data_IF_872299634863
#
_entry.id   IF_872299634863
#
_cell.length_a   1.000
_cell.length_b   1.000
_cell.length_c   1.000
_cell.angle_alpha   90.00
_cell.angle_beta   90.00
_cell.angle_gamma   90.00
#
_symmetry.space_group_name_H-M   'P 1'
#
loop_
_entity.id
_entity.type
_entity.pdbx_description
1 polymer ?
#
# COMPACT_ATOMS: atom_id res chain seq x y z
N UNK A 1 9.70 -5.52 -21.75
CA UNK A 1 8.37 -5.95 -20.85
C UNK A 1 7.29 -5.18 -21.58
N UNK A 2 6.06 -6.03 -22.05
CA UNK A 2 4.64 -5.77 -22.53
C UNK A 2 4.04 -5.78 -20.51
N UNK A 3 3.46 -4.39 -20.59
CA UNK A 3 3.35 -4.30 -19.59
C UNK A 3 1.75 -5.42 -18.99
N UNK A 4 2.17 -5.59 -17.90
CA UNK A 4 1.11 -6.70 -17.43
C UNK A 4 -0.21 -5.06 -17.38
N UNK A 5 -1.47 -5.50 -17.18
CA UNK A 5 -2.86 -5.47 -17.40
C UNK A 5 -3.09 -5.67 -16.01
N UNK A 6 -2.76 -4.76 -14.32
CA UNK A 6 -2.64 -5.17 -13.31
C UNK A 6 -4.04 -4.82 -13.16
N UNK A 7 -4.93 -4.25 -13.75
CA UNK A 7 -6.50 -4.11 -13.25
C UNK A 7 -6.76 -5.65 -13.20
N UNK A 8 -6.46 -6.35 -14.68
CA UNK A 8 -7.19 -7.20 -15.25
C UNK A 8 -6.57 -8.57 -14.70
N UNK A 9 -5.20 -8.50 -13.88
CA UNK A 9 -4.33 -9.53 -13.29
C UNK A 9 -4.50 -9.90 -12.34
N UNK A 10 -4.94 -8.70 -11.61
CA UNK A 10 -4.71 -8.58 -9.79
C UNK A 10 -5.50 -10.05 -8.88
N UNK A 11 -6.36 -10.51 -9.28
CA UNK A 11 -7.13 -11.15 -8.28
C UNK A 11 -6.23 -13.09 -8.90
N UNK A 12 -5.28 -12.95 -10.11
CA UNK A 12 -4.40 -14.33 -10.50
C UNK A 12 -3.54 -14.22 -9.34
N UNK A 13 -2.80 -12.88 -8.94
CA UNK A 13 -1.65 -13.31 -8.49
C UNK A 13 -1.77 -13.66 -6.56
N UNK A 14 -2.85 -13.67 -6.02
CA UNK A 14 -3.76 -14.36 -5.07
C UNK A 14 -3.47 -15.38 -4.97
N UNK A 15 -3.50 -16.49 -5.90
CA UNK A 15 -4.02 -17.91 -6.13
C UNK A 15 -2.79 -18.75 -6.39
N UNK A 16 -0.98 -17.64 -6.60
CA UNK A 16 -0.18 -18.68 -6.70
C UNK A 16 0.35 -19.10 -5.29
N UNK A 17 0.31 -20.71 -5.77
CA UNK A 17 1.40 -21.56 -4.29
C UNK A 17 2.39 -21.16 -4.18
N UNK A 18 3.11 -19.92 -3.96
CA UNK A 18 4.36 -20.06 -3.72
C UNK A 18 4.32 -20.52 -2.14
N UNK A 19 5.21 -21.21 -1.93
CA UNK A 19 5.81 -21.97 -0.59
C UNK A 19 6.27 -20.56 -0.09
N UNK A 20 5.62 -19.23 0.20
CA UNK A 20 6.35 -17.72 0.34
C UNK A 20 5.88 -17.86 1.94
N UNK A 21 6.88 -17.05 2.66
CA UNK A 21 7.39 -16.73 3.90
C UNK A 21 6.13 -15.20 3.13
N UNK A 22 5.42 -14.63 2.35
CA UNK A 22 4.70 -13.78 1.72
C UNK A 22 3.50 -13.63 1.11
N UNK A 23 2.46 -14.20 2.03
CA UNK A 23 1.45 -14.51 1.04
C UNK A 23 1.33 -13.20 -0.12
N UNK A 24 0.55 -13.44 -1.46
CA UNK A 24 0.30 -12.72 -2.18
C UNK A 24 -1.34 -12.20 -1.53
N UNK A 25 -2.25 -11.10 -1.51
CA UNK A 25 -3.25 -10.97 -1.19
C UNK A 25 -4.04 -9.37 -2.03
N UNK A 26 -4.88 -9.69 -2.09
CA UNK A 26 -5.36 -8.03 -2.74
C UNK A 26 -6.59 -7.87 -1.72
N UNK A 27 -6.93 -6.41 -1.38
CA UNK A 27 -8.02 -6.03 -0.74
C UNK A 27 -8.84 -5.23 -1.40
N UNK A 28 -10.27 -5.37 -1.54
CA UNK A 28 -10.98 -4.20 -2.10
C UNK A 28 -11.71 -3.59 -1.22
N UNK A 29 -12.39 -2.27 -1.42
CA UNK A 29 -13.27 -1.54 -0.71
C UNK A 29 -13.85 -0.48 -1.61
N UNK A 30 -15.06 0.29 -1.15
CA UNK A 30 -15.80 1.10 -2.50
C UNK A 30 -15.15 2.73 -1.25
N UNK A 31 -14.79 3.69 -2.56
CA UNK A 31 -14.66 4.85 -2.53
C UNK A 31 -15.82 5.13 -3.25
N UNK A 32 -16.76 6.24 -2.22
CA UNK A 32 -18.01 6.60 -2.80
C UNK A 32 -18.43 5.86 -3.70
N UNK A 33 -18.90 4.83 -3.28
CA UNK A 33 -19.34 3.45 -4.23
C UNK A 33 -18.41 3.05 -5.35
N UNK A 34 -17.36 3.74 -5.87
CA UNK A 34 -16.29 3.07 -6.54
C UNK A 34 -15.11 2.31 -5.92
N UNK A 35 -15.08 1.12 -6.62
CA UNK A 35 -14.40 -0.05 -5.79
C UNK A 35 -13.10 0.61 -6.15
N UNK A 36 -11.94 0.84 -5.25
CA UNK A 36 -10.70 0.35 -5.27
C UNK A 36 -9.92 -0.81 -4.99
N UNK A 37 -8.68 -1.12 -5.39
CA UNK A 37 -8.03 -2.22 -4.77
C UNK A 37 -6.84 -2.14 -4.66
N UNK A 38 -6.18 -3.00 -3.21
CA UNK A 38 -4.51 -2.73 -3.21
C UNK A 38 -4.42 -4.55 -3.16
N UNK A 39 -3.06 -4.89 -4.27
CA UNK A 39 -2.78 -6.23 -4.68
C UNK A 39 -1.34 -5.47 -3.83
N UNK A 40 -0.54 -6.58 -2.81
CA UNK A 40 0.47 -7.03 -2.18
C UNK A 40 0.86 -8.09 -1.58
N UNK A 41 2.05 -7.93 -1.45
CA UNK A 41 2.80 -9.11 -0.58
C UNK A 41 2.65 -9.04 1.07
N UNK A 42 2.36 -9.84 1.94
CA UNK A 42 1.88 -9.99 3.31
C UNK A 42 3.59 -10.81 4.05
N UNK A 43 3.83 -10.01 4.19
CA UNK A 43 5.50 -10.35 5.36
C UNK A 43 4.91 -11.00 6.58
N UNK A 44 5.17 -11.57 7.23
CA UNK A 44 5.24 -12.09 8.57
C UNK A 44 6.29 -11.33 9.17
N UNK A 45 5.70 -11.03 10.67
CA UNK A 45 6.66 -11.12 11.93
C UNK A 45 7.91 -11.87 12.12
N UNK A 46 7.33 -12.56 12.33
CA UNK A 46 7.76 -14.10 13.01
C UNK A 46 9.08 -13.40 13.94
N UNK A 47 8.08 -12.97 15.48
CA UNK A 47 9.16 -12.41 16.29
C UNK A 47 10.28 -11.75 16.14
N UNK A 48 10.02 -10.92 15.32
CA UNK A 48 11.32 -10.01 14.55
C UNK A 48 10.29 -8.32 15.14
N UNK A 49 11.53 -7.71 15.49
CA UNK A 49 11.36 -6.21 15.68
C UNK A 49 11.38 -5.34 14.05
N UNK A 50 10.02 -5.27 13.88
CA UNK A 50 9.92 -4.54 12.39
C UNK A 50 10.93 -3.18 11.85
N UNK A 51 9.95 -2.46 12.11
CA UNK A 51 10.21 -1.08 12.02
C UNK A 51 11.53 -0.36 13.04
N UNK A 52 12.43 -0.28 12.13
CA UNK A 52 13.63 0.40 12.95
C UNK A 52 14.88 -1.10 12.38
N UNK A 53 14.57 -2.08 12.01
CA UNK A 53 15.28 -3.41 11.85
C UNK A 53 14.96 -3.99 10.61
N UNK A 54 13.93 -4.86 10.81
CA UNK A 54 13.46 -5.14 9.08
C UNK A 54 13.16 -4.26 7.66
N UNK A 55 12.47 -2.87 8.56
CA UNK A 55 12.04 -2.44 7.92
C UNK A 55 13.32 -0.53 8.31
N UNK A 56 13.90 -0.44 7.41
CA UNK A 56 15.23 0.72 8.52
C UNK A 56 14.26 2.17 8.16
N UNK A 57 14.74 2.53 9.12
CA UNK A 57 14.12 4.28 8.84
C UNK A 57 14.40 5.24 8.16
N UNK A 58 14.00 6.11 7.65
CA UNK A 58 14.56 7.19 6.65
C UNK A 58 14.73 5.81 5.48
N UNK A 59 14.18 5.42 5.18
CA UNK A 59 14.52 4.68 4.18
C UNK A 59 13.24 4.01 2.96
N UNK A 60 12.73 4.32 1.90
CA UNK A 60 11.73 4.17 1.27
C UNK A 60 11.85 2.67 0.94
N UNK A 61 10.81 2.22 1.52
CA UNK A 61 10.37 0.95 2.06
C UNK A 61 9.16 0.25 0.68
N UNK A 62 9.53 -0.75 0.72
CA UNK A 62 8.15 -1.45 -0.29
C UNK A 62 6.98 -1.58 -0.28
N UNK A 63 6.33 -0.98 0.53
CA UNK A 63 4.87 -1.73 2.23
C UNK A 63 4.58 -2.88 1.80
N UNK A 64 5.10 -3.77 1.71
CA UNK A 64 4.99 -5.28 1.54
C UNK A 64 6.01 -6.07 1.13
N UNK A 65 6.35 -7.17 0.42
CA UNK A 65 7.19 -8.28 0.18
C UNK A 65 6.87 -8.30 -1.55
N UNK A 66 8.18 -9.41 -1.99
CA UNK A 66 8.73 -9.40 -3.47
C UNK A 66 8.05 -8.44 -4.19
N UNK A 67 6.82 -8.99 -5.23
CA UNK A 67 6.54 -7.71 -6.53
C UNK A 67 5.98 -6.46 -5.37
N UNK A 68 6.21 -5.27 -6.39
CA UNK A 68 5.71 -4.04 -5.96
C UNK A 68 3.93 -4.55 -5.31
N UNK A 69 3.33 -3.38 -4.47
CA UNK A 69 2.35 -3.00 -3.69
C UNK A 69 1.51 -1.88 -4.51
N UNK A 70 0.47 -2.70 -5.34
CA UNK A 70 -0.48 -1.71 -6.20
C UNK A 70 -1.58 -1.43 -5.48
N UNK A 71 -1.91 -0.04 -6.29
CA UNK A 71 -2.81 0.03 -5.67
C UNK A 71 -3.70 0.94 -7.30
N UNK A 72 -5.19 0.69 -7.20
CA UNK A 72 -5.90 0.88 -8.10
C UNK A 72 -7.10 1.51 -7.93
N UNK A 73 -7.51 2.17 -8.88
CA UNK A 73 -9.09 3.01 -8.89
C UNK A 73 -9.54 3.55 -9.91
N UNK A 74 -10.80 3.64 -10.10
CA UNK A 74 -11.55 3.43 -10.99
C UNK A 74 -11.96 5.07 -11.76
N UNK A 75 -11.61 5.54 -10.68
CA UNK A 75 -11.94 7.33 -10.37
C UNK A 75 -10.62 8.30 -9.90
N UNK A 76 -11.05 9.17 -10.42
CA UNK A 76 -10.47 10.07 -9.96
C UNK A 76 -10.28 10.69 -8.03
N UNK A 77 -9.08 10.34 -7.54
CA UNK A 77 -9.25 10.28 -5.98
C UNK A 77 -8.22 11.20 -5.65
N UNK A 78 -8.88 11.46 -4.11
CA UNK A 78 -7.70 12.75 -3.18
C UNK A 78 -7.67 11.82 -2.07
N UNK A 79 -6.14 11.60 -2.17
CA UNK A 79 -5.48 11.05 -0.98
C UNK A 79 -4.50 11.86 -0.16
N UNK A 80 -4.75 12.06 1.15
CA UNK A 80 -4.47 12.71 1.82
C UNK A 80 -4.50 14.29 1.55
N UNK A 81 -5.24 14.40 0.95
CA UNK A 81 -5.57 16.06 0.01
C UNK A 81 -5.11 16.31 -1.11
N UNK A 82 -3.90 14.79 -1.68
CA UNK A 82 -3.69 15.42 -3.06
C UNK A 82 -4.22 14.59 -4.06
N UNK A 83 -4.17 15.34 -5.05
CA UNK A 83 -4.96 14.37 -6.83
C UNK A 83 -4.57 13.42 -6.75
N UNK A 84 -5.01 12.25 -7.25
CA UNK A 84 -4.61 10.75 -7.68
C UNK A 84 -5.78 10.27 -8.48
N UNK A 85 -5.58 10.67 -10.09
CA UNK A 85 -6.22 10.31 -11.11
C UNK A 85 -6.24 9.14 -11.23
N UNK A 86 -7.97 8.70 -11.89
CA UNK A 86 -7.87 7.01 -12.20
C UNK A 86 -6.62 6.69 -12.84
N UNK A 87 -6.63 5.33 -12.24
CA UNK A 87 -5.34 4.32 -12.79
C UNK A 87 -4.61 3.55 -11.71
N UNK A 88 -3.63 2.59 -12.25
CA UNK A 88 -2.60 1.87 -11.67
C UNK A 88 -1.55 2.37 -10.86
N UNK A 89 -1.16 2.33 -9.90
CA UNK A 89 0.02 2.74 -8.93
C UNK A 89 0.64 1.61 -8.65
N UNK A 90 1.90 2.10 -8.25
CA UNK A 90 2.83 1.30 -6.76
C UNK A 90 2.61 2.17 -5.28
N UNK A 91 2.64 1.72 -4.46
CA UNK A 91 2.98 2.54 -3.23
C UNK A 91 4.03 2.12 -2.52
N UNK A 92 5.01 2.82 -2.61
CA UNK A 92 5.54 2.99 -1.58
C UNK A 92 5.58 3.79 -0.10
N UNK A 93 5.86 3.47 0.73
CA UNK A 93 6.31 4.42 2.10
C UNK A 93 7.32 4.91 2.40
N UNK A 94 7.69 6.03 3.36
CA UNK A 94 8.77 6.51 3.78
C UNK A 94 8.62 6.10 5.12
N UNK A 95 9.17 5.23 6.07
CA UNK A 95 8.88 5.36 7.35
C UNK A 95 10.03 6.20 8.34
N UNK A 96 9.50 7.49 9.22
CA UNK A 96 10.67 8.17 9.68
C UNK A 96 9.88 8.03 11.44
N UNK A 97 11.06 8.02 12.06
CA UNK A 97 10.45 8.33 13.62
C UNK A 97 9.49 9.83 13.84
N UNK A 98 9.73 11.16 13.11
CA UNK A 98 9.27 11.77 13.00
C UNK A 98 7.86 12.14 12.57
N UNK A 99 7.55 10.81 11.52
CA UNK A 99 6.31 10.71 10.62
C UNK A 99 6.92 9.95 9.33
N UNK A 100 5.13 9.63 9.10
CA UNK A 100 5.55 8.64 7.68
C UNK A 100 4.82 9.14 6.35
N UNK A 101 5.39 8.95 5.29
CA UNK A 101 4.93 9.32 4.49
C UNK A 101 4.21 7.90 3.40
N UNK A 102 3.17 8.44 2.59
CA UNK A 102 2.69 8.10 1.44
C UNK A 102 3.59 8.25 0.35
N UNK A 103 4.22 7.41 -0.94
CA UNK A 103 4.50 7.65 -1.76
C UNK A 103 3.57 6.75 -3.44
N UNK A 104 2.81 8.41 -3.82
CA UNK A 104 1.90 7.27 -4.37
C UNK A 104 2.83 7.10 -6.03
N UNK A 105 3.42 5.78 -7.17
CA UNK A 105 4.41 6.11 -7.63
C UNK A 105 3.35 5.65 -9.14
N UNK A 106 4.27 6.36 -10.39
CA UNK A 106 3.34 5.82 -11.55
C UNK A 106 3.97 4.75 -12.21
N UNK A 107 5.39 4.31 -11.98
CA UNK A 107 5.69 2.91 -12.62
C UNK A 107 4.75 1.99 -11.56
N UNK A 108 4.57 0.38 -12.39
CA UNK A 108 3.79 -0.49 -12.41
C UNK A 108 4.66 -1.75 -13.01
N UNK A 109 4.30 -2.77 -12.00
CA UNK A 109 4.79 -3.83 -12.88
C UNK A 109 6.32 -4.60 -12.32
N UNK A 110 6.54 -3.96 -11.85
CA UNK A 110 8.29 -3.99 -11.55
C UNK A 110 8.34 -4.77 -9.89
N UNK A 111 9.37 -5.21 -9.62
CA UNK A 111 10.05 -5.70 -8.53
C UNK A 111 9.80 -4.77 -7.22
N UNK A 112 9.71 -5.42 -5.63
CA UNK A 112 9.75 -4.19 -4.61
C UNK A 112 10.72 -3.77 -4.59
N UNK A 113 11.90 -3.68 -5.21
CA UNK A 113 13.49 -3.31 -5.15
C UNK A 113 13.54 -2.00 -6.18
N UNK A 114 12.79 -1.80 -6.73
CA UNK A 114 12.81 -1.23 -8.44
C UNK A 114 12.03 0.21 -7.76
N UNK A 115 12.81 1.02 -7.35
CA UNK A 115 11.59 2.34 -6.86
C UNK A 115 12.54 3.49 -7.26
N UNK A 116 11.86 4.18 -8.62
CA UNK A 116 12.32 5.48 -9.05
C UNK A 116 11.54 6.70 -9.02
N UNK A 117 12.23 7.90 -7.80
CA UNK A 117 11.54 8.60 -7.64
C UNK A 117 11.05 9.84 -8.54
N UNK A 118 11.72 9.79 -9.86
CA UNK A 118 11.49 10.58 -10.52
C UNK A 118 9.56 10.12 -11.35
N UNK A 119 8.97 8.80 -10.56
CA UNK A 119 8.02 8.96 -11.28
C UNK A 119 6.98 8.92 -10.22
N UNK A 120 7.66 9.12 -9.29
CA UNK A 120 6.71 9.85 -7.98
C UNK A 120 5.41 10.39 -8.46
N UNK A 121 4.46 10.50 -8.31
CA UNK A 121 3.02 11.13 -8.54
C UNK A 121 3.08 12.50 -7.31
N UNK A 122 2.55 11.96 -6.13
CA UNK A 122 2.69 12.32 -4.91
C UNK A 122 3.02 11.96 -3.69
N UNK A 123 3.48 12.62 -3.01
CA UNK A 123 3.73 12.11 -1.01
C UNK A 123 3.14 12.64 -0.42
N UNK A 124 2.36 11.96 0.72
CA UNK A 124 1.75 12.89 1.10
C UNK A 124 1.55 12.01 2.78
N UNK A 125 1.34 12.67 4.21
CA UNK A 125 1.40 12.46 5.05
C UNK A 125 0.55 11.50 5.47
N UNK A 126 1.59 10.64 6.34
CA UNK A 126 0.58 9.17 7.01
C UNK A 126 0.34 9.60 8.46
N UNK A 127 -0.79 9.36 8.77
CA UNK A 127 -1.39 9.33 10.42
C UNK A 127 -0.63 8.05 11.02
N UNK A 128 0.03 8.08 12.35
CA UNK A 128 0.50 6.81 12.86
C UNK A 128 -0.17 6.71 13.92
N UNK A 129 0.28 5.87 14.29
CA UNK A 129 -0.97 5.36 16.31
C UNK A 129 -0.26 4.12 16.41
N UNK A 130 0.06 3.56 17.35
CA UNK A 130 0.69 2.48 17.94
C UNK A 130 -0.44 1.75 18.52
N UNK A 131 0.02 0.12 17.93
CA UNK A 131 -1.48 -0.53 18.07
C UNK A 131 -0.88 -1.28 19.64
N UNK A 132 -2.43 -2.11 20.94
CA UNK A 132 -2.17 -2.27 21.99
C UNK A 132 -1.21 -3.89 21.75
N UNK A 133 -1.33 -4.32 20.56
CA UNK A 133 -0.84 -5.91 20.19
C UNK A 133 -0.04 -5.59 19.09
N UNK A 134 1.05 -6.84 18.46
CA UNK A 134 1.45 -6.75 17.48
C UNK A 134 0.34 -7.63 16.03
N UNK A 135 0.51 -7.03 15.16
CA UNK A 135 -0.10 -7.52 13.49
C UNK A 135 0.86 -8.13 13.21
N UNK A 136 0.76 -9.85 12.81
CA UNK A 136 1.60 -10.78 12.71
C UNK A 136 2.08 -10.64 11.03
N UNK A 137 0.82 -10.36 10.14
CA UNK A 137 1.02 -10.26 9.24
C UNK A 137 1.14 -8.79 8.47
N UNK A 138 2.07 -8.18 7.70
CA UNK A 138 1.32 -6.71 7.13
C UNK A 138 0.34 -6.76 6.50
N UNK A 139 -1.10 -5.87 7.18
CA UNK A 139 -1.96 -5.78 6.37
C UNK A 139 -2.54 -4.07 6.16
N UNK A 140 -3.12 -4.54 4.97
CA UNK A 140 -3.54 -3.35 4.31
C UNK A 140 -5.05 -3.54 4.43
N UNK A 141 -6.07 -2.37 4.89
CA UNK A 141 -7.09 -2.22 4.84
C UNK A 141 -8.09 -1.08 4.26
N UNK A 142 -9.01 -1.12 3.32
CA UNK A 142 -9.51 -0.06 3.02
C UNK A 142 -11.04 0.32 3.54
N UNK A 143 -11.53 1.09 4.79
CA UNK A 143 -12.44 0.79 5.69
C UNK A 143 -12.93 1.84 5.37
N UNK A 144 -14.05 1.68 5.37
CA UNK A 144 -15.34 2.79 4.79
C UNK A 144 -15.46 3.99 5.64
N UNK A 145 -15.21 5.16 5.66
CA UNK A 145 -15.38 6.45 6.24
C UNK A 145 -16.55 7.72 5.76
N UNK A 146 -17.62 7.36 5.68
CA UNK A 146 -18.40 8.31 5.20
C UNK A 146 -18.62 7.89 4.07
N UNK A 147 -18.62 8.80 2.85
CA UNK A 147 -18.38 8.48 1.01
C UNK A 147 -17.20 7.98 0.93
N UNK A 148 -16.11 8.40 1.89
CA UNK A 148 -15.07 8.01 1.41
C UNK A 148 -14.30 6.88 2.06
N UNK A 149 -12.97 6.65 1.98
CA UNK A 149 -12.45 5.47 3.52
C UNK A 149 -11.33 5.93 3.74
N UNK A 150 -10.68 5.04 4.86
CA UNK A 150 -9.14 5.09 4.72
C UNK A 150 -8.49 3.85 4.49
N UNK A 151 -7.25 4.08 4.10
CA UNK A 151 -6.88 3.55 3.78
C UNK A 151 -5.83 2.99 4.97
N UNK A 152 -5.60 2.01 5.58
CA UNK A 152 -4.87 0.98 6.45
C UNK A 152 -3.85 0.57 6.29
N UNK A 153 -2.71 0.78 7.14
CA UNK A 153 -1.64 -0.09 6.60
C UNK A 153 -0.82 -0.98 8.33
N UNK A 154 -0.79 -2.31 8.71
CA UNK A 154 -0.74 -2.27 9.70
C UNK A 154 0.45 -3.59 9.98
N UNK A 155 1.46 -3.32 10.85
CA UNK A 155 2.30 -4.51 11.23
C UNK A 155 3.05 -3.84 11.94
N UNK A 156 3.50 -5.02 12.98
CA UNK A 156 3.85 -5.25 14.29
C UNK A 156 2.77 -4.53 14.85
N UNK A 157 3.76 -3.47 16.39
CA UNK A 157 2.56 -2.69 16.79
C UNK A 157 2.23 -1.35 15.68
N UNK A 158 2.59 -0.85 14.76
CA UNK A 158 2.35 0.23 13.81
C UNK A 158 1.22 0.02 12.56
N UNK A 159 0.06 1.31 13.10
CA UNK A 159 -0.48 1.81 11.59
C UNK A 159 -0.86 2.69 11.60
N UNK A 160 -0.45 2.78 9.54
CA UNK A 160 -0.64 4.13 9.81
C UNK A 160 -1.66 4.05 8.62
N UNK A 161 -2.47 5.04 8.49
CA UNK A 161 -3.41 5.56 7.73
C UNK A 161 -3.51 7.28 7.11
N UNK A 162 -4.18 7.10 5.88
CA UNK A 162 -4.48 8.10 5.35
C UNK A 162 -5.61 8.25 4.45
N UNK A 163 -6.39 9.10 4.51
CA UNK A 163 -8.19 8.95 3.94
C UNK A 163 -8.03 9.60 2.58
N UNK A 164 -8.82 8.36 1.88
CA UNK A 164 -9.44 8.66 0.42
C UNK A 164 -10.49 9.14 0.15
N UNK A 165 -10.86 9.57 -0.66
CA UNK A 165 -12.69 10.77 -1.44
C UNK A 165 -12.18 10.98 -2.62
N UNK A 166 -13.48 10.41 -3.59
CA UNK A 166 -13.46 11.11 -4.81
C UNK A 166 -13.70 12.07 -5.07
N UNK A 167 -12.93 12.38 -6.12
CA UNK A 167 -12.19 13.99 -6.66
C UNK A 167 -13.40 14.29 -6.93
N UNK A 168 -14.34 15.67 -6.62
CA UNK A 168 -15.67 15.75 -7.32
C UNK A 168 -15.15 17.41 -8.04
#
# INVERSE_FOLDING_TARGET
>A
MPSVDIAAAAPDFAARPLGTLSPRDTVRGAVDGSDVWVHYGRPSRRGREIFGRVVPWDVVWRTGANAATHFHTPVDLVVGGADVPAGTYTLWTLPSRGGWQLIVNRQTGQWGTDYHADRDLVRVDLQVETLPAPVELFTVAIEPDGAGAMLRMSWDRTRVSVPIARKR
#
